data_IF_322085024633
#
_entry.id   IF_322085024633
#
_cell.length_a   1.000
_cell.length_b   1.000
_cell.length_c   1.000
_cell.angle_alpha   90.00
_cell.angle_beta   90.00
_cell.angle_gamma   90.00
#
_symmetry.space_group_name_H-M   'P 1'
#
loop_
_entity.id
_entity.type
_entity.pdbx_description
1 polymer ?
#
# COMPACT_ATOMS: atom_id res chain seq x y z
N UNK A 1 -28.16 7.16 3.19
CA UNK A 1 -27.14 6.98 3.89
C UNK A 1 -25.67 7.47 3.05
N UNK A 2 -24.95 8.99 3.68
CA UNK A 2 -24.26 9.63 3.19
C UNK A 2 -22.99 8.84 2.54
N UNK A 3 -23.04 8.48 1.71
CA UNK A 3 -21.56 7.77 0.73
C UNK A 3 -20.26 8.34 0.90
N UNK A 4 -19.76 8.51 2.10
CA UNK A 4 -18.32 8.60 2.73
C UNK A 4 -17.74 8.87 1.53
N UNK A 5 -17.07 9.56 0.81
CA UNK A 5 -16.08 9.27 -0.49
C UNK A 5 -14.49 8.24 0.29
N UNK A 6 -14.14 7.14 -0.55
CA UNK A 6 -13.77 6.46 -0.09
C UNK A 6 -11.89 7.03 0.15
N UNK A 7 -11.43 6.83 0.57
CA UNK A 7 -10.18 6.79 1.20
C UNK A 7 -9.29 7.12 0.09
N UNK A 8 -8.27 8.14 0.18
CA UNK A 8 -7.15 8.46 -0.89
C UNK A 8 -6.21 7.34 -0.34
N UNK A 9 -5.16 6.85 -1.42
CA UNK A 9 -4.08 5.77 -1.14
C UNK A 9 -2.94 6.80 -0.04
N UNK A 10 -3.21 7.51 -0.23
CA UNK A 10 -1.99 9.12 0.58
C UNK A 10 -3.04 8.79 2.33
N UNK A 11 -4.11 8.99 1.87
CA UNK A 11 -5.15 8.99 3.62
C UNK A 11 -4.71 7.45 3.87
N UNK A 12 -4.80 6.28 3.10
CA UNK A 12 -4.54 5.08 3.71
C UNK A 12 -2.81 4.30 4.49
N UNK A 13 -2.21 4.78 3.77
CA UNK A 13 -0.90 5.12 3.76
C UNK A 13 -0.46 5.59 4.76
N UNK A 14 -1.07 6.76 5.53
CA UNK A 14 -1.33 7.73 6.63
C UNK A 14 -1.06 7.01 7.89
N UNK A 15 -2.88 6.04 7.37
CA UNK A 15 -3.22 5.44 8.44
C UNK A 15 -2.62 4.20 8.81
N UNK A 16 -1.81 3.39 7.44
CA UNK A 16 -1.50 2.38 7.83
C UNK A 16 0.44 2.66 8.68
N UNK A 17 0.67 3.51 8.34
CA UNK A 17 1.69 4.62 9.69
C UNK A 17 1.43 4.72 11.29
N UNK A 18 -0.03 4.82 11.08
CA UNK A 18 -0.34 5.10 12.60
C UNK A 18 0.33 3.76 13.43
N UNK A 19 0.03 2.51 13.02
CA UNK A 19 0.38 1.23 13.77
C UNK A 19 1.38 1.78 14.97
N UNK A 20 1.16 1.51 16.35
CA UNK A 20 2.45 1.91 17.56
C UNK A 20 2.91 0.90 17.40
N UNK A 21 2.92 -0.45 16.76
CA UNK A 21 4.46 -1.52 16.30
C UNK A 21 5.08 -1.13 15.24
N UNK A 22 4.76 0.22 14.78
CA UNK A 22 5.78 0.67 13.88
C UNK A 22 6.34 1.61 14.50
N UNK A 23 6.06 2.17 15.68
CA UNK A 23 6.77 3.06 16.45
C UNK A 23 7.93 2.52 16.64
N UNK A 24 9.18 4.13 16.54
CA UNK A 24 10.70 3.61 17.19
C UNK A 24 10.87 2.87 18.04
N UNK A 25 10.21 2.57 19.25
CA UNK A 25 10.38 2.26 20.38
C UNK A 25 10.80 0.85 20.49
N UNK A 26 12.19 -0.03 20.12
CA UNK A 26 12.32 -1.35 19.93
C UNK A 26 12.36 -2.03 21.12
N UNK A 27 10.86 -2.02 21.69
CA UNK A 27 11.11 -2.76 23.22
C UNK A 27 10.96 -4.16 22.91
N UNK A 28 10.46 -4.85 21.99
CA UNK A 28 10.19 -6.52 21.39
C UNK A 28 11.28 -6.81 20.40
N UNK A 29 11.49 -8.33 20.70
CA UNK A 29 12.00 -9.04 19.71
C UNK A 29 11.70 -8.92 18.44
N UNK A 30 12.77 -9.25 17.63
CA UNK A 30 12.86 -9.49 15.92
C UNK A 30 12.19 -10.60 15.75
N UNK A 31 12.08 -11.37 16.55
CA UNK A 31 10.96 -12.89 16.25
C UNK A 31 9.50 -11.81 16.36
N UNK A 32 9.12 -10.91 17.09
CA UNK A 32 7.86 -10.56 17.40
C UNK A 32 7.25 -9.45 16.27
N UNK A 33 8.50 -8.89 15.49
CA UNK A 33 7.86 -8.37 14.07
C UNK A 33 8.18 -8.93 13.35
N UNK A 34 8.51 -9.82 12.97
CA UNK A 34 8.35 -10.95 11.40
C UNK A 34 6.81 -11.43 12.21
N UNK A 35 6.66 -12.75 13.30
CA UNK A 35 5.29 -12.93 13.56
C UNK A 35 4.44 -11.74 12.90
N UNK A 36 4.35 -10.52 13.85
CA UNK A 36 3.30 -9.02 13.59
C UNK A 36 3.07 -8.76 11.77
N UNK A 37 4.66 -9.13 11.16
CA UNK A 37 4.71 -8.77 9.78
C UNK A 37 3.90 -9.89 8.81
N UNK A 38 3.60 -11.11 9.25
CA UNK A 38 3.11 -12.63 8.94
C UNK A 38 1.49 -12.10 9.29
N UNK A 39 1.24 -12.07 10.42
CA UNK A 39 -0.07 -11.69 10.83
C UNK A 39 -0.97 -10.78 10.03
N UNK A 40 0.10 -9.52 9.76
CA UNK A 40 -0.97 -8.38 8.59
C UNK A 40 -0.65 -9.47 7.65
N UNK A 41 0.06 -9.36 6.80
CA UNK A 41 0.07 -10.04 5.62
C UNK A 41 -0.94 -11.61 5.53
N UNK A 42 -1.54 -12.35 6.35
CA UNK A 42 -2.39 -12.90 6.36
C UNK A 42 -4.01 -12.33 6.46
N UNK A 43 -3.63 -11.12 7.53
CA UNK A 43 -5.09 -10.94 7.78
C UNK A 43 -5.56 -9.74 6.51
N UNK A 44 -4.42 -9.19 5.51
CA UNK A 44 -4.67 -7.84 4.48
C UNK A 44 -4.71 -9.77 2.93
N UNK A 45 -4.48 -10.09 3.20
CA UNK A 45 -4.75 -11.83 2.22
C UNK A 45 -6.51 -11.94 2.56
N UNK A 46 -6.75 -12.14 3.76
CA UNK A 46 -7.91 -13.11 4.12
C UNK A 46 -9.08 -11.25 3.83
N UNK A 47 -8.79 -10.30 3.86
CA UNK A 47 -9.77 -9.33 3.59
C UNK A 47 -9.96 -8.55 2.07
N UNK A 48 -8.67 -8.73 1.16
CA UNK A 48 -8.98 -9.01 -0.26
C UNK A 48 -9.21 -9.66 -0.89
N UNK A 49 -9.61 -11.49 -0.28
CA UNK A 49 -10.18 -12.39 -0.78
C UNK A 49 -11.34 -12.48 -0.67
N UNK A 50 -12.21 -11.35 0.24
CA UNK A 50 -13.59 -11.25 0.65
C UNK A 50 -13.55 -12.98 1.74
N UNK A 51 -12.43 -13.45 2.06
CA UNK A 51 -12.85 -14.52 2.82
C UNK A 51 -12.99 -14.41 4.24
N UNK A 52 -12.77 -12.52 4.60
CA UNK A 52 -12.92 -12.17 6.32
C UNK A 52 -13.54 -10.69 5.87
N UNK A 53 -14.65 -10.89 6.45
CA UNK A 53 -15.52 -9.69 6.17
C UNK A 53 -15.48 -9.14 7.77
N UNK A 54 -14.78 -7.22 7.46
CA UNK A 54 -14.47 -6.80 8.90
C UNK A 54 -16.01 -5.84 9.13
N UNK A 55 -16.10 -5.35 8.05
CA UNK A 55 -17.50 -4.02 7.83
C UNK A 55 -18.71 -4.00 7.15
N UNK A 56 -18.25 -5.28 6.40
CA UNK A 56 -18.83 -5.73 5.35
C UNK A 56 -19.68 -5.07 4.19
N UNK A 57 -19.12 -4.16 3.89
CA UNK A 57 -18.67 -3.12 2.74
C UNK A 57 -17.34 -3.37 1.81
N UNK A 58 -17.34 -3.66 0.87
CA UNK A 58 -16.22 -4.35 -0.05
C UNK A 58 -15.21 -3.52 0.00
N UNK A 59 -15.58 -1.99 -0.55
CA UNK A 59 -14.91 -1.37 -0.65
C UNK A 59 -14.08 -0.95 1.30
N UNK A 60 -14.44 -0.59 1.77
CA UNK A 60 -13.76 -0.90 3.45
C UNK A 60 -13.27 -1.69 3.47
N UNK A 61 -13.61 -2.75 3.66
CA UNK A 61 -12.70 -4.19 3.53
C UNK A 61 -11.17 -4.04 2.62
N UNK A 62 -11.77 -3.21 1.79
CA UNK A 62 -10.25 -3.14 1.03
C UNK A 62 -9.22 -2.34 1.01
N UNK A 63 -9.71 -1.07 1.50
CA UNK A 63 -9.28 -0.27 2.56
C UNK A 63 -8.52 -0.69 3.32
N UNK A 64 -9.38 -1.67 4.34
CA UNK A 64 -8.05 -1.99 5.53
C UNK A 64 -7.40 -3.06 4.86
N UNK A 65 -7.51 -3.97 3.61
CA UNK A 65 -6.85 -4.60 3.48
C UNK A 65 -5.49 -3.97 2.98
N UNK A 66 -5.25 -2.77 2.01
CA UNK A 66 -4.40 -2.28 2.12
C UNK A 66 -3.56 -1.68 3.64
N UNK A 67 -3.94 -1.10 4.47
CA UNK A 67 -3.70 -1.19 4.97
C UNK A 67 -2.66 -2.29 6.28
N UNK A 68 -3.16 -3.29 6.08
CA UNK A 68 -2.70 -4.46 6.81
C UNK A 68 -1.52 -5.04 5.63
N UNK A 69 -1.55 -4.60 4.77
CA UNK A 69 -0.21 -5.34 3.62
C UNK A 69 0.78 -4.08 3.79
N UNK A 70 0.35 -2.73 3.88
CA UNK A 70 1.12 -1.65 3.57
C UNK A 70 2.44 -1.86 5.22
N UNK A 71 1.12 -1.90 6.16
CA UNK A 71 2.09 -2.55 7.89
C UNK A 71 3.27 -3.47 7.90
N UNK A 72 2.29 -4.45 6.90
CA UNK A 72 3.48 -5.55 6.56
C UNK A 72 4.72 -5.44 6.05
N UNK A 73 4.87 -4.37 4.68
CA UNK A 73 5.61 -4.29 3.68
C UNK A 73 7.15 -3.73 4.72
N UNK A 74 6.15 -2.11 5.51
CA UNK A 74 6.89 -1.19 6.76
C UNK A 74 7.83 -1.97 7.36
N UNK A 75 7.27 -3.28 8.09
CA UNK A 75 7.82 -4.18 9.05
C UNK A 75 9.24 -5.21 8.14
N UNK A 76 8.80 -5.58 7.17
CA UNK A 76 9.63 -6.14 6.52
C UNK A 76 10.91 -5.25 5.63
N UNK A 77 10.68 -4.46 5.22
CA UNK A 77 11.85 -3.49 4.80
C UNK A 77 12.41 -3.07 5.40
N UNK A 78 11.88 -1.95 6.47
CA UNK A 78 12.08 -0.91 7.00
C UNK A 78 12.30 -1.76 8.33
N UNK A 79 11.76 -1.96 9.53
CA UNK A 79 11.57 -2.68 10.91
C UNK A 79 12.72 -3.32 11.10
N UNK A 80 12.38 -4.67 10.52
CA UNK A 80 13.16 -5.92 10.86
C UNK A 80 14.59 -5.70 10.67
N UNK A 81 14.71 -5.11 9.44
CA UNK A 81 16.74 -5.13 9.07
C UNK A 81 17.18 -3.50 9.87
N UNK A 82 16.14 -2.99 10.24
CA UNK A 82 16.71 -2.36 11.17
C UNK A 82 17.24 -2.80 12.97
N UNK A 83 16.75 -3.70 13.07
CA UNK A 83 16.53 -4.13 14.12
C UNK A 83 18.20 -4.80 14.85
N UNK A 84 18.60 -4.25 16.24
CA UNK A 84 19.72 -4.66 16.40
C UNK A 84 19.90 -6.54 16.04
N UNK A 85 19.27 -7.39 16.47
CA UNK A 85 19.21 -8.59 16.69
C UNK A 85 19.22 -9.62 15.15
N UNK A 86 19.34 -8.23 14.19
CA UNK A 86 18.73 -8.54 12.85
C UNK A 86 19.85 -10.01 12.10
N UNK A 87 21.27 -9.26 12.53
CA UNK A 87 22.33 -10.33 11.90
C UNK A 87 22.89 -11.02 12.53
N UNK A 88 22.35 -11.19 14.11
CA UNK A 88 22.59 -12.53 15.10
C UNK A 88 21.03 -13.14 15.30
N UNK A 89 20.05 -13.31 15.33
CA UNK A 89 18.95 -13.58 15.52
C UNK A 89 18.45 -14.86 13.72
N UNK A 90 18.54 -13.79 12.73
CA UNK A 90 18.68 -14.69 11.48
C UNK A 90 19.60 -14.98 10.87
N UNK A 91 19.62 -16.04 9.99
CA UNK A 91 20.24 -16.94 9.26
C UNK A 91 20.70 -16.19 7.96
N UNK A 92 21.42 -15.89 7.33
CA UNK A 92 21.76 -15.56 5.93
C UNK A 92 20.48 -15.74 4.87
N UNK A 93 19.83 -17.20 4.47
CA UNK A 93 19.09 -17.38 4.51
C UNK A 93 17.50 -16.95 4.39
N UNK A 94 17.25 -17.05 6.01
CA UNK A 94 15.87 -15.92 6.25
C UNK A 94 16.25 -14.61 6.06
N UNK A 95 17.59 -14.10 6.24
CA UNK A 95 17.29 -13.01 5.42
C UNK A 95 17.38 -12.69 4.35
N UNK A 96 17.99 -13.34 3.22
CA UNK A 96 17.62 -13.00 1.73
C UNK A 96 16.02 -14.08 1.31
N UNK A 97 15.53 -14.51 2.26
CA UNK A 97 13.74 -14.98 1.97
C UNK A 97 13.26 -13.43 2.29
N UNK A 98 13.72 -12.73 3.20
CA UNK A 98 13.21 -11.64 3.60
C UNK A 98 13.09 -10.24 2.67
N UNK A 99 14.40 -10.37 2.13
CA UNK A 99 14.87 -9.32 0.91
C UNK A 99 13.59 -9.58 -0.25
N UNK A 100 14.05 -11.17 -0.39
CA UNK A 100 12.93 -11.49 -1.56
C UNK A 100 11.76 -10.77 -1.36
N UNK A 101 11.07 -10.56 -0.46
CA UNK A 101 9.85 -10.36 0.35
C UNK A 101 9.72 -8.80 -0.54
N UNK A 102 10.47 -8.29 0.33
CA UNK A 102 10.70 -6.76 -0.16
C UNK A 102 11.01 -6.61 -1.96
N UNK A 103 11.87 -7.22 -2.36
CA UNK A 103 12.03 -7.22 -4.07
C UNK A 103 10.91 -7.22 -4.69
N UNK A 104 9.77 -7.70 -4.34
CA UNK A 104 9.01 -8.82 -4.94
C UNK A 104 8.32 -7.26 -5.61
N UNK A 105 8.20 -7.02 -6.85
CA UNK A 105 7.93 -5.88 -7.53
C UNK A 105 6.16 -5.55 -7.10
N UNK A 106 6.35 -4.23 -7.45
CA UNK A 106 4.55 -3.23 -7.20
C UNK A 106 3.66 -4.13 -8.38
N UNK A 107 4.02 -4.64 -9.78
CA UNK A 107 3.16 -5.51 -10.38
C UNK A 107 2.87 -6.60 -9.80
N UNK A 108 3.13 -7.43 -8.85
CA UNK A 108 3.05 -8.77 -8.28
C UNK A 108 2.29 -8.48 -7.11
N UNK A 109 1.63 -7.20 -6.59
CA UNK A 109 1.42 -7.14 -5.37
C UNK A 109 -0.75 -7.24 -6.19
N UNK A 110 -1.67 -8.45 -5.49
CA UNK A 110 -3.09 -8.87 -6.06
C UNK A 110 -3.61 -7.21 -5.68
N UNK A 111 -3.73 -7.60 -4.35
CA UNK A 111 -3.72 -6.09 -3.68
C UNK A 111 -4.26 -4.45 -4.63
N UNK A 112 -2.56 -3.90 -4.92
CA UNK A 112 -2.59 -2.98 -5.51
C UNK A 112 -3.39 -2.96 -6.50
N UNK A 113 -3.43 -3.99 -7.70
CA UNK A 113 -4.29 -4.23 -9.09
C UNK A 113 -5.42 -3.51 -8.37
N UNK A 114 -6.15 -4.54 -7.30
CA UNK A 114 -7.15 -4.64 -6.99
C UNK A 114 -7.88 -3.52 -6.14
N UNK A 115 -7.04 -2.76 -5.47
CA UNK A 115 -6.97 -1.36 -5.17
C UNK A 115 -7.21 -0.29 -6.27
N UNK A 116 -6.02 -0.65 -7.57
CA UNK A 116 -6.08 0.45 -8.23
C UNK A 116 -7.51 0.08 -9.19
N UNK A 117 -8.12 -0.95 -9.43
CA UNK A 117 -9.08 -1.07 -10.43
C UNK A 117 -10.29 -0.20 -9.54
N UNK A 118 -10.34 -0.56 -8.48
CA UNK A 118 -11.47 0.07 -7.39
C UNK A 118 -11.32 1.31 -7.60
N UNK A 119 -10.15 1.91 -7.40
CA UNK A 119 -9.91 3.42 -7.25
C UNK A 119 -10.40 3.86 -8.46
N UNK A 120 -10.16 3.45 -9.60
CA UNK A 120 -10.15 3.72 -11.25
C UNK A 120 -11.63 3.81 -11.49
N UNK A 121 -12.48 2.06 -10.42
CA UNK A 121 -13.91 2.26 -11.08
C UNK A 121 -14.74 3.15 -10.01
N UNK A 122 -14.03 3.85 -8.95
CA UNK A 122 -14.52 4.83 -8.49
C UNK A 122 -14.26 6.20 -8.84
N UNK A 123 -13.13 6.47 -9.47
CA UNK A 123 -12.31 8.23 -9.74
C UNK A 123 -11.95 8.49 -8.99
N UNK A 124 -11.20 7.69 -8.18
CA UNK A 124 -10.44 7.82 -7.03
C UNK A 124 -8.48 8.36 -7.16
N UNK A 125 -8.13 7.96 -8.42
CA UNK A 125 -6.89 7.95 -8.64
C UNK A 125 -6.51 9.67 -8.90
N UNK A 126 -5.48 9.93 -8.28
CA UNK A 126 -5.32 11.07 -8.84
C UNK A 126 -4.31 10.97 -10.03
N UNK A 127 -4.94 12.06 -10.88
CA UNK A 127 -4.25 11.69 -12.14
C UNK A 127 -2.79 12.62 -11.94
N UNK A 128 -2.03 12.10 -12.25
CA UNK A 128 -0.58 13.25 -12.71
C UNK A 128 -1.15 14.22 -13.48
N UNK A 129 -1.47 15.39 -12.94
CA UNK A 129 -1.30 16.63 -13.99
C UNK A 129 0.11 16.46 -14.54
N UNK A 130 0.22 16.06 -15.71
CA UNK A 130 0.97 16.03 -16.72
C UNK A 130 1.03 17.76 -17.04
N UNK A 131 2.08 18.32 -17.12
CA UNK A 131 2.41 19.62 -17.22
C UNK A 131 3.21 20.13 -18.58
N UNK A 132 2.57 19.25 -19.96
CA UNK A 132 2.60 19.32 -21.74
C UNK A 132 1.69 19.65 -21.92
N UNK A 133 1.64 20.35 -23.60
CA UNK A 133 2.51 21.61 -23.63
C UNK A 133 1.37 22.26 -25.03
N UNK A 134 1.95 23.53 -25.04
CA UNK A 134 1.72 24.31 -25.80
C UNK A 134 0.56 24.19 -27.00
N UNK A 135 -0.65 24.80 -26.82
CA UNK A 135 -1.45 25.34 -28.24
C UNK A 135 -0.73 26.41 -28.58
N UNK A 136 -0.30 26.74 -29.91
CA UNK A 136 0.34 27.60 -30.24
C UNK A 136 -0.09 27.34 -31.85
N UNK A 137 -0.42 28.45 -32.64
CA UNK A 137 -1.25 28.68 -33.56
C UNK A 137 -2.47 27.77 -34.15
N UNK A 138 -3.36 28.25 -34.78
CA UNK A 138 -3.03 29.22 -36.32
C UNK A 138 -4.48 29.87 -36.24
N UNK A 139 -4.13 31.27 -36.53
CA UNK A 139 -5.51 32.10 -37.16
C UNK A 139 -6.11 31.80 -38.48
N UNK A 140 -7.41 32.30 -38.62
CA UNK A 140 -8.12 31.92 -40.04
C UNK A 140 -7.67 33.12 -40.43
N UNK A 141 -7.62 33.45 -41.59
CA UNK A 141 -7.86 35.03 -42.32
C UNK A 141 -8.22 34.59 -43.82
N UNK A 142 -9.76 34.68 -43.97
CA UNK A 142 -10.56 34.96 -45.51
C UNK A 142 -11.50 35.44 -44.82
N UNK A 143 -10.79 37.08 -45.41
CA UNK A 143 -11.77 37.64 -46.04
C UNK A 143 -11.69 37.88 -46.87
N UNK A 144 -12.50 37.26 -48.34
CA UNK A 144 -12.31 38.22 -49.82
C UNK A 144 -13.94 38.09 -49.89
N UNK A 145 -14.49 39.00 -50.22
CA UNK A 145 -15.65 39.65 -51.32
C UNK A 145 -15.59 40.90 -51.23
#
# INVERSE_FOLDING_TARGET
MEGTRPATISELAAAAQSDPDLSSTSKQDIKYYIRRAETHRKEGKALASGAKKRTGDLGTDMELAFIEYAQSATLIVEKIPSHRDYNTALTAEQRTNLTAVGTFSATTWPPFDACLRYSDAHGLTERPRHPHATRSSQGDPRGTL
#
